data_IF_740485816454
#
_entry.id   IF_740485816454
#
_cell.length_a   1.000
_cell.length_b   1.000
_cell.length_c   1.000
_cell.angle_alpha   90.00
_cell.angle_beta   90.00
_cell.angle_gamma   90.00
#
_symmetry.space_group_name_H-M   'P 1'
#
loop_
_entity.id
_entity.type
_entity.pdbx_description
1 polymer ?
#
# COMPACT_ATOMS: atom_id res chain seq x y z
N UNK A 1 -13.10 8.33 -13.21
CA UNK A 1 -13.49 8.31 -12.15
C UNK A 1 -12.51 9.80 -11.34
N UNK A 2 -12.49 10.70 -10.59
CA UNK A 2 -12.69 12.34 -9.94
C UNK A 2 -10.98 12.21 -9.55
N UNK A 3 -10.12 13.22 -9.97
CA UNK A 3 -8.79 13.30 -9.72
C UNK A 3 -8.75 12.99 -8.21
N UNK A 4 -9.93 13.68 -7.17
CA UNK A 4 -10.58 13.60 -5.73
C UNK A 4 -10.08 12.48 -5.27
N UNK A 5 -11.02 11.55 -6.01
CA UNK A 5 -11.31 10.05 -5.56
C UNK A 5 -9.82 9.17 -5.33
N UNK A 6 -9.33 8.96 -6.84
CA UNK A 6 -7.96 9.17 -6.80
C UNK A 6 -7.22 9.09 -5.99
N UNK A 7 -7.17 10.43 -5.72
CA UNK A 7 -6.26 11.55 -4.43
C UNK A 7 -5.96 10.37 -3.43
N UNK A 8 -7.82 10.62 -2.88
CA UNK A 8 -7.87 9.96 -1.58
C UNK A 8 -7.71 8.51 -1.47
N UNK A 9 -7.91 7.69 -2.94
CA UNK A 9 -7.83 6.25 -2.61
C UNK A 9 -6.55 6.18 -2.30
N UNK A 10 -5.03 6.86 -3.18
CA UNK A 10 -4.01 6.63 -3.20
C UNK A 10 -3.44 7.37 -1.87
N UNK A 11 -3.85 8.18 -1.29
CA UNK A 11 -4.15 8.30 0.73
C UNK A 11 -4.48 7.02 1.32
N UNK A 12 -5.64 6.86 1.19
CA UNK A 12 -5.95 5.63 2.10
C UNK A 12 -5.01 4.48 2.28
N UNK A 13 -4.54 4.26 0.50
CA UNK A 13 -3.79 2.73 0.50
C UNK A 13 -2.20 3.31 1.40
N UNK A 14 -1.50 4.02 1.14
CA UNK A 14 -0.46 5.06 1.89
C UNK A 14 -0.78 4.60 3.46
N UNK A 15 -1.73 5.20 3.94
CA UNK A 15 -1.98 4.87 5.53
C UNK A 15 -2.26 3.34 5.48
N UNK A 16 -3.07 2.95 5.22
CA UNK A 16 -2.97 1.10 5.46
C UNK A 16 -1.42 1.13 5.22
N UNK A 17 -0.64 0.84 4.53
CA UNK A 17 0.77 0.79 4.45
C UNK A 17 1.56 0.51 5.58
N UNK A 18 1.49 2.35 5.78
CA UNK A 18 1.94 2.35 7.15
C UNK A 18 1.22 1.84 8.39
N UNK A 19 0.02 1.65 8.96
CA UNK A 19 -0.56 0.82 9.53
C UNK A 19 0.28 -0.08 10.24
N UNK A 20 0.29 -0.89 8.72
CA UNK A 20 0.97 -2.26 8.82
C UNK A 20 2.45 -1.82 9.11
N UNK A 21 3.19 -1.63 8.51
CA UNK A 21 4.27 -1.21 9.37
C UNK A 21 4.58 -1.07 10.46
N UNK A 22 3.96 0.48 11.24
CA UNK A 22 4.01 0.61 12.33
C UNK A 22 3.58 -0.11 13.24
N UNK A 23 2.56 -1.20 12.64
CA UNK A 23 1.92 -2.12 13.96
C UNK A 23 2.59 -3.46 13.50
N UNK A 24 3.45 -4.02 12.92
CA UNK A 24 4.47 -5.04 12.29
C UNK A 24 5.95 -4.35 12.73
N UNK A 25 6.36 -5.10 14.36
CA UNK A 25 7.39 -4.92 14.91
C UNK A 25 8.49 -5.78 13.75
N UNK A 26 9.76 -5.03 13.50
CA UNK A 26 10.67 -5.69 12.68
C UNK A 26 10.44 -5.85 11.45
N UNK A 27 9.18 -5.34 10.57
CA UNK A 27 8.87 -5.37 9.70
C UNK A 27 9.74 -5.24 8.20
N UNK A 28 11.03 -4.69 8.24
CA UNK A 28 12.02 -4.79 7.77
C UNK A 28 13.13 -6.09 7.62
N UNK A 29 12.70 -6.92 8.81
CA UNK A 29 13.40 -8.35 8.95
C UNK A 29 12.67 -9.10 8.48
N UNK A 30 11.13 -9.21 8.49
CA UNK A 30 10.56 -10.06 7.90
C UNK A 30 10.91 -10.89 6.30
N UNK A 31 10.41 -12.24 6.34
CA UNK A 31 11.19 -12.85 4.63
C UNK A 31 9.72 -12.34 3.98
N UNK A 32 10.25 -12.08 2.32
CA UNK A 32 9.29 -11.64 1.68
C UNK A 32 7.89 -12.20 1.32
N UNK A 33 7.54 -13.91 2.00
CA UNK A 33 6.50 -14.58 2.34
C UNK A 33 5.68 -14.18 3.64
N UNK A 34 6.38 -13.21 4.44
CA UNK A 34 5.81 -13.02 5.69
C UNK A 34 3.78 -12.32 5.49
N UNK A 35 2.71 -12.39 5.68
CA UNK A 35 2.06 -12.01 5.71
C UNK A 35 1.84 -10.97 5.73
N UNK A 36 2.77 -9.95 6.64
CA UNK A 36 2.34 -8.41 6.68
C UNK A 36 3.18 -7.70 5.30
N UNK A 37 4.65 -8.38 4.93
CA UNK A 37 5.43 -8.33 3.84
C UNK A 37 4.60 -8.10 2.62
N UNK A 38 3.68 -9.28 2.18
CA UNK A 38 2.61 -9.72 0.99
C UNK A 38 1.94 -8.81 0.80
N UNK A 39 1.51 -8.24 2.02
CA UNK A 39 -0.11 -7.34 2.15
C UNK A 39 0.55 -5.72 1.76
N UNK A 40 1.53 -5.27 1.92
CA UNK A 40 1.86 -4.57 1.40
C UNK A 40 2.78 -4.21 0.40
N UNK A 41 2.97 -5.60 0.00
CA UNK A 41 3.40 -5.59 -1.58
C UNK A 41 2.22 -5.61 -2.56
N UNK A 42 0.92 -6.09 -2.18
CA UNK A 42 -0.42 -6.02 -2.35
C UNK A 42 -0.99 -4.59 -2.72
N UNK A 43 -0.54 -4.09 -1.59
CA UNK A 43 -1.55 -2.48 -1.66
C UNK A 43 -0.34 -1.48 -2.68
N UNK A 44 0.70 -1.61 -2.15
CA UNK A 44 1.62 -1.32 -3.24
C UNK A 44 1.50 -1.44 -4.87
N UNK A 45 0.96 -2.38 -4.93
CA UNK A 45 0.89 -2.66 -6.44
C UNK A 45 -0.54 -2.21 -6.96
N UNK A 46 -1.60 -2.44 -5.82
CA UNK A 46 -2.57 -1.34 -6.23
C UNK A 46 -2.73 0.16 -6.18
N UNK A 47 -1.91 0.69 -5.50
CA UNK A 47 -1.47 2.31 -5.47
C UNK A 47 -0.77 2.34 -7.21
N UNK A 48 0.57 1.60 -7.60
CA UNK A 48 0.61 1.68 -8.82
C UNK A 48 -0.17 1.56 -9.97
N UNK A 49 -0.80 0.23 -9.79
CA UNK A 49 -2.24 0.65 -10.92
C UNK A 49 -3.01 1.63 -10.93
N UNK A 50 -3.45 2.35 -9.87
CA UNK A 50 -4.43 3.71 -9.64
C UNK A 50 -3.44 4.75 -10.51
N UNK A 51 -1.89 4.71 -10.11
CA UNK A 51 -1.03 5.61 -10.53
C UNK A 51 -1.45 5.63 -12.84
N UNK A 52 -0.66 4.05 -12.99
CA UNK A 52 -0.85 3.88 -14.19
C UNK A 52 -1.87 3.75 -14.85
N UNK A 53 -3.05 3.96 -14.05
CA UNK A 53 -4.45 3.98 -15.10
C UNK A 53 -4.79 5.28 -14.97
N UNK A 54 -4.43 6.02 -14.74
CA UNK A 54 -4.55 7.67 -14.80
C UNK A 54 -3.39 8.63 -15.08
N UNK A 55 -2.71 8.61 -15.49
CA UNK A 55 -1.42 8.77 -16.35
C UNK A 55 -1.69 9.22 -17.42
#
# INVERSE_FOLDING_TARGET
MDKKVIKEQKKLLRRKILEIMEGTPNFRNLPDDAPEVRQVRQLGKALEKIGKRYL
#
